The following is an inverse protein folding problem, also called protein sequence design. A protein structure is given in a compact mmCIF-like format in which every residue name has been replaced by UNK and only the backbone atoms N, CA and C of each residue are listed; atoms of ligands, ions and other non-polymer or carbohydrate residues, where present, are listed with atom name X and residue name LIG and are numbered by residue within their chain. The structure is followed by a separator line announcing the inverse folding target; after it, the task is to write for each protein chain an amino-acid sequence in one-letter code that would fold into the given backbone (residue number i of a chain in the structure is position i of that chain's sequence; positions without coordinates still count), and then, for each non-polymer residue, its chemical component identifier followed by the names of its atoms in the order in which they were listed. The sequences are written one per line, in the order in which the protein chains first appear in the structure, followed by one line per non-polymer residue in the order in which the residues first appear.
data_IF_633198708719
#
_entry.id   IF_633198708719
#
_cell.length_a   1.000
_cell.length_b   1.000
_cell.length_c   1.000
_cell.angle_alpha   90.00
_cell.angle_beta   90.00
_cell.angle_gamma   90.00
#
_symmetry.space_group_name_H-M   'P 1'
#
loop_
_entity.id
_entity.type
_entity.pdbx_description
1 polymer ?
#
# COMPACT_ATOMS: atom_id res chain seq x y z
N UNK A 1 42.92 16.86 -4.22
CA UNK A 1 42.23 17.21 -3.00
C UNK A 1 41.36 15.57 -2.68
N UNK A 2 42.34 15.16 -1.37
CA UNK A 2 41.77 13.92 -0.99
C UNK A 2 40.22 13.83 -0.37
N UNK A 3 39.16 13.75 -0.96
CA UNK A 3 37.89 13.80 -0.59
C UNK A 3 37.48 12.28 0.45
N UNK A 4 38.33 11.87 1.41
CA UNK A 4 38.26 10.72 2.24
C UNK A 4 37.45 11.95 3.78
N UNK A 5 36.47 10.98 4.19
CA UNK A 5 35.91 11.40 5.50
C UNK A 5 36.56 11.34 6.44
N UNK A 6 37.00 12.56 7.09
CA UNK A 6 38.04 13.11 7.72
C UNK A 6 36.89 12.36 9.40
N UNK A 7 37.68 12.15 10.46
CA UNK A 7 36.78 12.06 11.79
C UNK A 7 35.63 12.96 11.94
N UNK A 8 35.80 14.26 11.51
CA UNK A 8 34.36 15.51 12.13
C UNK A 8 33.50 15.09 11.16
N UNK A 9 33.84 14.93 9.91
CA UNK A 9 32.55 14.53 8.49
C UNK A 9 31.66 13.23 9.05
N UNK A 10 32.49 12.49 9.48
CA UNK A 10 31.32 11.38 9.95
C UNK A 10 30.85 11.37 11.30
N UNK A 11 31.48 12.29 12.35
CA UNK A 11 31.11 12.99 13.36
C UNK A 11 29.37 13.25 13.30
N UNK A 12 29.66 14.53 12.38
CA UNK A 12 28.49 15.56 12.28
C UNK A 12 27.44 14.50 10.85
N UNK A 13 27.86 13.61 10.36
CA UNK A 13 26.69 12.87 9.33
C UNK A 13 26.02 11.73 10.46
N UNK A 14 26.95 11.04 11.49
CA UNK A 14 26.27 10.13 12.45
C UNK A 14 25.34 10.76 13.80
N UNK A 15 25.49 12.11 13.95
CA UNK A 15 24.58 12.62 14.71
C UNK A 15 23.19 12.74 13.89
N UNK A 16 23.23 13.68 12.60
CA UNK A 16 22.45 13.73 12.16
C UNK A 16 21.78 12.41 11.37
N UNK A 17 22.38 11.83 11.10
CA UNK A 17 21.17 10.39 10.55
C UNK A 17 21.01 9.32 11.72
N UNK A 18 21.22 9.84 12.46
CA UNK A 18 20.84 9.19 14.09
C UNK A 18 19.85 10.28 14.53
N UNK A 19 19.73 11.29 14.02
CA UNK A 19 18.37 12.36 14.56
C UNK A 19 17.46 11.74 13.20
N UNK A 20 17.98 12.23 12.04
CA UNK A 20 17.05 11.25 10.34
C UNK A 20 16.18 10.42 11.09
N UNK A 21 16.88 9.13 10.93
CA UNK A 21 16.83 7.44 11.24
C UNK A 21 15.45 7.63 12.55
N UNK A 22 15.87 8.24 13.55
CA UNK A 22 14.54 8.10 14.47
C UNK A 22 13.46 8.64 14.47
N UNK A 23 13.53 10.55 13.63
CA UNK A 23 12.25 11.28 13.71
C UNK A 23 11.73 10.17 12.34
N UNK A 24 12.53 9.79 11.35
CA UNK A 24 11.80 8.29 10.43
C UNK A 24 10.95 7.22 10.70
N UNK A 25 11.21 6.81 11.82
CA UNK A 25 11.06 5.45 12.13
C UNK A 25 9.67 6.18 13.27
N UNK A 26 9.65 6.84 13.74
CA UNK A 26 8.73 7.64 15.11
C UNK A 26 7.35 8.13 13.53
N UNK A 27 7.68 8.85 12.55
CA UNK A 27 6.67 8.78 11.48
C UNK A 27 6.31 7.98 10.65
N UNK A 28 7.11 7.17 10.68
CA UNK A 28 6.34 5.68 9.72
C UNK A 28 5.52 4.72 10.54
N UNK A 29 6.37 4.84 12.29
CA UNK A 29 5.35 3.89 12.98
C UNK A 29 4.04 4.79 13.17
N UNK A 30 4.19 6.02 13.78
CA UNK A 30 2.79 6.58 13.83
C UNK A 30 2.15 6.26 12.79
N UNK A 31 2.24 6.69 11.52
CA UNK A 31 1.39 6.23 10.07
C UNK A 31 0.53 5.19 10.17
N UNK A 32 2.05 3.82 10.76
CA UNK A 32 1.43 2.67 10.15
C UNK A 32 0.43 1.95 11.29
N UNK A 33 0.30 2.63 12.68
CA UNK A 33 -0.50 2.31 13.64
C UNK A 33 -1.66 3.36 13.20
N UNK A 34 -2.07 4.94 13.18
CA UNK A 34 -2.93 5.23 12.52
C UNK A 34 -3.61 5.02 11.10
N UNK A 35 -3.11 4.97 10.09
CA UNK A 35 -3.38 5.04 8.83
C UNK A 35 -3.39 3.30 8.20
N UNK A 36 -2.41 3.02 9.23
CA UNK A 36 -2.30 1.43 8.82
C UNK A 36 -3.56 0.31 9.95
N UNK A 37 -2.66 0.41 11.24
CA UNK A 37 -3.80 -0.88 11.72
C UNK A 37 -5.07 -0.27 12.15
N UNK A 38 -5.26 0.93 12.22
CA UNK A 38 -6.68 1.34 12.67
C UNK A 38 -7.63 1.30 11.51
N UNK A 39 -7.84 1.66 10.35
CA UNK A 39 -7.68 1.74 8.94
C UNK A 39 -8.33 0.54 8.65
N UNK A 40 -7.49 -0.51 9.27
CA UNK A 40 -7.44 -1.95 8.84
C UNK A 40 -9.17 -2.65 9.83
N UNK A 41 -9.27 -2.07 10.76
CA UNK A 41 -10.09 -2.77 12.32
C UNK A 41 -11.66 -2.93 11.37
N UNK A 42 -11.80 -2.06 10.54
CA UNK A 42 -13.33 -1.81 10.44
C UNK A 42 -13.43 -3.17 9.30
N UNK A 43 -12.69 -3.32 8.95
CA UNK A 43 -12.16 -3.93 7.43
C UNK A 43 -12.45 -6.30 8.32
N UNK A 44 -12.21 -6.12 9.51
CA UNK A 44 -11.79 -7.35 10.37
C UNK A 44 -13.10 -8.19 10.82
N UNK A 45 -13.39 -9.21 9.96
CA UNK A 45 -14.53 -10.07 10.42
C UNK A 45 -15.44 -10.15 8.85
N UNK A 46 -14.52 -9.76 7.96
CA UNK A 46 -15.29 -9.69 6.47
C UNK A 46 -15.03 -11.15 6.24
N UNK A 47 -15.65 -11.92 5.52
CA UNK A 47 -15.18 -13.46 5.30
C UNK A 47 -14.48 -13.93 6.05
N UNK A 48 -13.19 -14.30 5.42
CA UNK A 48 -12.08 -15.12 6.53
C UNK A 48 -10.29 -14.14 6.83
N UNK A 49 -11.10 -12.47 6.54
CA UNK A 49 -10.13 -11.88 6.99
C UNK A 49 -10.17 -10.97 8.80
N UNK A 50 -9.63 -12.36 9.35
CA UNK A 50 -8.98 -11.88 10.99
C UNK A 50 -8.21 -11.11 11.22
N UNK A 51 -7.91 -11.00 12.49
CA UNK A 51 -7.10 -9.79 12.96
C UNK A 51 -5.32 -10.32 12.41
N UNK A 52 -4.89 -11.37 12.20
CA UNK A 52 -3.74 -11.82 11.63
C UNK A 52 -3.78 -11.47 10.44
N UNK A 53 -4.75 -11.92 9.53
CA UNK A 53 -4.55 -11.59 8.06
C UNK A 53 -4.41 -9.67 8.31
N UNK A 54 -4.95 -9.04 8.43
CA UNK A 54 -5.01 -7.31 8.88
C UNK A 54 -3.36 -7.10 9.57
N UNK A 55 -3.12 -7.67 10.39
CA UNK A 55 -1.68 -7.40 10.69
C UNK A 55 -0.49 -8.07 9.31
N UNK A 56 -1.09 -8.63 9.10
CA UNK A 56 -0.17 -9.38 7.58
C UNK A 56 0.05 -8.24 6.31
N UNK A 57 -1.39 -7.58 6.66
CA UNK A 57 -1.25 -6.85 5.29
C UNK A 57 -0.96 -5.63 5.58
N UNK A 58 -0.63 -4.77 6.78
CA UNK A 58 0.11 -3.79 7.36
C UNK A 58 1.04 -3.98 7.42
N UNK A 59 1.79 -5.08 7.62
CA UNK A 59 3.81 -5.72 7.28
C UNK A 59 3.81 -5.25 5.87
N UNK A 60 3.16 -5.80 5.21
CA UNK A 60 3.26 -5.45 3.70
C UNK A 60 3.16 -4.55 3.36
N UNK A 61 2.51 -3.46 3.77
CA UNK A 61 2.60 -2.18 3.34
C UNK A 61 3.77 -1.15 3.65
N UNK A 62 4.23 -1.61 4.66
CA UNK A 62 5.76 -1.13 4.95
C UNK A 62 6.91 -0.57 4.63
N UNK A 63 7.00 -0.91 3.63
CA UNK A 63 7.99 -0.64 2.40
C UNK A 63 7.53 0.74 1.57
N UNK A 64 6.42 0.58 1.73
CA UNK A 64 5.75 1.69 1.20
C UNK A 64 5.23 3.07 1.69
N UNK A 65 4.98 2.96 3.07
CA UNK A 65 4.83 4.05 3.81
C UNK A 65 6.08 4.28 4.38
N UNK A 66 6.78 3.59 4.49
CA UNK A 66 8.88 4.01 5.25
C UNK A 66 9.22 5.12 3.66
N UNK A 67 8.93 4.79 2.37
CA UNK A 67 9.73 5.59 1.14
C UNK A 67 8.81 7.03 1.18
N UNK A 68 7.00 6.99 1.45
CA UNK A 68 6.48 8.51 1.93
C UNK A 68 6.85 8.95 3.13
N UNK A 69 6.96 8.60 4.08
CA UNK A 69 7.39 9.70 5.29
C UNK A 69 8.93 9.74 5.30
N UNK A 70 9.62 9.28 4.65
CA UNK A 70 11.04 9.74 4.38
C UNK A 70 11.51 11.29 4.19
N UNK A 71 10.85 11.85 3.19
CA UNK A 71 11.34 13.22 2.92
C UNK A 71 10.58 13.90 4.25
N UNK A 72 9.82 14.28 4.53
CA UNK A 72 9.17 14.52 6.26
C UNK A 72 10.31 14.28 7.31
N UNK A 73 10.17 13.28 7.23
CA UNK A 73 11.44 12.69 8.48
C UNK A 73 13.08 13.01 8.24
N UNK A 74 13.44 13.06 6.88
CA UNK A 74 14.92 14.06 6.63
C UNK A 74 14.96 15.02 6.79
N UNK A 75 13.69 15.54 6.65
CA UNK A 75 13.58 17.42 6.61
C UNK A 75 13.86 17.65 8.31
N UNK A 76 12.97 16.82 8.97
CA UNK A 76 12.68 17.25 10.38
C UNK A 76 14.02 16.57 11.23
N UNK A 77 14.30 15.31 10.48
CA UNK A 77 15.27 14.80 11.64
C UNK A 77 16.76 15.77 11.69
N UNK A 78 17.11 16.37 10.19
CA UNK A 78 18.09 16.94 9.85
C UNK A 78 18.37 18.66 10.71
N UNK A 79 17.02 19.03 10.47
CA UNK A 79 16.98 20.39 11.30
C UNK A 79 17.11 19.95 13.23
N UNK A 80 16.72 19.03 13.37
CA UNK A 80 16.64 18.03 14.63
C UNK A 80 18.52 18.39 14.88
N UNK A 81 19.10 17.46 14.38
CA UNK A 81 20.52 17.01 14.46
C UNK A 81 21.68 18.13 14.25
N UNK A 82 20.93 18.92 13.42
CA UNK A 82 21.61 20.22 13.16
C UNK A 82 21.69 21.08 14.67
N UNK A 83 20.36 21.41 15.12
CA UNK A 83 20.18 21.68 15.93
C UNK A 83 20.67 21.42 17.00
N UNK A 84 21.14 20.25 17.80
CA UNK A 84 21.76 19.69 18.68
C UNK A 84 23.19 20.32 18.23
N UNK A 85 23.93 20.03 17.18
CA UNK A 85 24.72 20.37 17.20
C UNK A 85 25.33 22.03 17.35
N UNK A 86 24.27 22.58 17.24
CA UNK A 86 24.37 24.55 17.38
C UNK A 86 23.99 24.95 18.83
N UNK A 87 23.15 24.07 19.05
CA UNK A 87 23.11 23.98 20.86
C UNK A 87 24.09 23.93 21.70
N UNK A 88 24.99 22.56 21.46
CA UNK A 88 26.74 22.55 22.34
C UNK A 88 27.03 23.56 22.09
N UNK A 89 27.20 23.91 20.91
CA UNK A 89 28.48 24.99 20.45
C UNK A 89 29.58 23.90 19.71
N UNK A 90 28.98 23.17 19.26
CA UNK A 90 29.66 22.07 18.71
C UNK A 90 30.28 22.61 16.75
N UNK A 91 29.07 23.06 16.22
CA UNK A 91 28.95 23.59 15.09
C UNK A 91 29.68 24.75 14.83
N UNK A 92 30.21 25.65 15.79
CA UNK A 92 30.72 26.52 16.17
C UNK A 92 32.27 26.20 16.74
N UNK A 93 32.71 25.45 16.92
CA UNK A 93 34.25 24.67 17.64
C UNK A 93 34.76 24.17 16.24
N UNK A 94 33.87 23.51 15.27
CA UNK A 94 34.31 22.50 13.76
C UNK A 94 34.42 23.82 13.59
N UNK A 95 33.88 24.86 13.06
CA UNK A 95 34.10 26.41 12.39
C UNK A 95 35.15 27.03 13.09
N UNK A 96 35.70 27.36 14.13
CA UNK A 96 36.91 27.37 14.21
C UNK A 96 38.46 26.65 13.98
N UNK A 97 37.71 25.69 14.06
CA UNK A 97 38.89 24.67 13.42
C UNK A 97 39.47 24.57 11.84
N UNK A 98 38.52 25.51 11.57
CA UNK A 98 38.72 25.56 9.64
C UNK A 98 37.85 24.83 9.02
N UNK A 99 36.52 24.18 9.80
CA UNK A 99 35.63 23.41 8.54
C UNK A 99 35.01 24.50 7.88
N UNK A 100 34.99 24.40 6.21
CA UNK A 100 34.04 25.28 5.57
C UNK A 100 32.87 25.29 5.73
N UNK A 101 31.93 25.89 5.45
CA UNK A 101 30.41 25.85 4.94
C UNK A 101 29.84 24.45 4.32
N UNK A 102 30.43 24.75 3.02
CA UNK A 102 30.29 23.50 2.06
C UNK A 102 30.68 21.94 2.59
N UNK A 103 31.85 22.55 2.91
CA UNK A 103 32.11 20.67 3.54
C UNK A 103 31.00 20.49 4.49
N UNK A 104 31.09 21.62 5.55
CA UNK A 104 29.43 21.08 6.61
C UNK A 104 28.33 20.23 6.20
N UNK A 105 28.17 20.73 4.96
CA UNK A 105 27.19 20.97 3.78
C UNK A 105 26.71 19.20 3.42
N UNK A 106 28.47 19.16 2.84
CA UNK A 106 28.28 18.07 2.42
C UNK A 106 28.59 16.62 3.23
N UNK A 107 28.77 16.82 4.49
CA UNK A 107 29.04 15.46 5.46
C UNK A 107 27.49 15.22 5.99
N UNK A 108 26.33 16.49 5.55
CA UNK A 108 25.47 15.95 5.87
C UNK A 108 24.73 15.20 4.27
N UNK A 109 24.77 16.58 3.63
CA UNK A 109 24.03 15.70 1.86
C UNK A 109 24.07 14.32 1.41
N UNK A 110 25.88 14.29 1.58
CA UNK A 110 25.81 13.17 1.15
C UNK A 110 25.50 11.57 1.59
N UNK A 111 25.61 11.46 2.67
CA UNK A 111 24.60 10.30 3.48
C UNK A 111 23.63 10.27 3.24
N UNK A 112 22.52 11.52 3.41
CA UNK A 112 21.30 11.56 2.89
C UNK A 112 21.10 11.10 1.57
N UNK A 113 21.69 11.74 0.39
CA UNK A 113 21.41 11.16 -1.01
C UNK A 113 21.51 10.10 -1.11
N UNK A 114 22.39 8.89 -0.24
CA UNK A 114 22.55 7.56 -0.10
C UNK A 114 21.06 7.19 0.35
N UNK A 115 21.17 7.67 1.47
CA UNK A 115 19.68 6.60 1.94
C UNK A 115 18.12 7.42 1.01
N UNK A 116 18.21 8.49 0.51
CA UNK A 116 17.26 8.55 -0.76
C UNK A 116 17.34 7.50 -1.91
N UNK A 117 18.98 7.86 -2.74
CA UNK A 117 19.18 6.13 -3.65
C UNK A 117 18.08 5.49 -3.13
N UNK A 118 18.56 4.45 -1.98
CA UNK A 118 18.14 3.25 -1.20
C UNK A 118 16.29 3.32 -1.28
N UNK A 119 15.57 4.68 -0.63
CA UNK A 119 14.19 4.72 -1.25
C UNK A 119 13.83 4.93 -2.04
N UNK A 120 14.26 5.62 -3.09
CA UNK A 120 14.21 5.21 -4.64
C UNK A 120 13.79 4.18 -5.30
N UNK A 121 15.31 3.33 -4.99
CA UNK A 121 15.32 1.52 -5.00
C UNK A 121 14.14 1.05 -4.34
N UNK A 122 13.40 0.95 -3.46
CA UNK A 122 12.65 0.42 -2.45
C UNK A 122 11.22 0.81 -2.88
N UNK A 123 10.72 2.05 -3.41
CA UNK A 123 10.03 2.37 -4.27
C UNK A 123 9.44 1.87 -5.62
N UNK A 124 10.51 1.76 -6.59
CA UNK A 124 10.28 0.94 -7.50
C UNK A 124 10.64 -0.35 -7.64
N UNK A 125 10.73 -0.87 -6.84
CA UNK A 125 10.69 -2.62 -6.07
C UNK A 125 10.04 -2.98 -5.54
N UNK A 126 10.57 -2.97 -3.92
CA UNK A 126 10.13 -3.88 -3.21
C UNK A 126 8.52 -3.30 -2.79
N UNK A 127 8.44 -2.02 -2.89
CA UNK A 127 7.04 -1.30 -2.19
C UNK A 127 6.03 -1.75 -3.32
N UNK A 128 6.03 -1.45 -4.40
CA UNK A 128 5.32 -2.08 -5.93
C UNK A 128 4.64 -3.97 -5.34
N UNK A 129 5.83 -4.34 -4.86
CA UNK A 129 5.73 -5.90 -5.18
C UNK A 129 5.08 -6.38 -3.90
N UNK A 130 5.17 -5.44 -2.40
CA UNK A 130 4.66 -6.26 -1.35
C UNK A 130 3.50 -5.35 -1.33
N UNK A 131 3.31 -4.36 -2.02
CA UNK A 131 1.63 -3.96 -2.45
C UNK A 131 0.78 -4.57 -2.66
N UNK A 132 1.15 -5.36 -4.01
CA UNK A 132 0.20 -6.17 -4.84
C UNK A 132 0.43 -7.46 -4.32
N UNK A 133 0.68 -7.80 -3.09
CA UNK A 133 1.27 -9.22 -2.32
C UNK A 133 -0.22 -8.68 -1.43
N UNK A 134 -0.18 -7.86 -0.58
CA UNK A 134 -0.82 -7.24 0.36
C UNK A 134 -2.44 -6.97 -0.28
N UNK A 135 -2.55 -6.42 -1.20
CA UNK A 135 -3.76 -6.63 -2.09
C UNK A 135 -4.34 -7.70 -2.32
N UNK A 136 -3.71 -8.66 -3.24
CA UNK A 136 -4.07 -9.93 -3.11
C UNK A 136 -4.18 -10.71 -1.78
N UNK A 137 -3.45 -10.79 -1.27
CA UNK A 137 -4.09 -11.55 0.44
C UNK A 137 -5.15 -11.26 0.97
N UNK A 138 -5.31 -9.56 0.88
CA UNK A 138 -6.82 -9.16 1.15
C UNK A 138 -7.81 -9.21 0.37
N UNK A 139 -8.19 -9.01 -0.74
CA UNK A 139 -9.05 -9.62 -2.10
C UNK A 139 -9.49 -11.39 -1.57
N UNK A 140 -8.01 -11.89 -1.78
CA UNK A 140 -8.31 -13.54 -1.29
C UNK A 140 -9.08 -13.75 0.11
N UNK A 141 -8.84 -13.16 1.13
CA UNK A 141 -9.20 -13.15 2.46
C UNK A 141 -10.95 -12.64 2.53
N UNK A 142 -11.12 -11.71 1.82
CA UNK A 142 -12.47 -11.02 1.98
C UNK A 142 -13.08 -11.59 0.76
N UNK A 143 -12.83 -12.18 -0.29
CA UNK A 143 -13.68 -12.93 -1.44
C UNK A 143 -14.14 -14.56 -1.03
N UNK A 144 -15.00 -14.74 -0.83
CA UNK A 144 -14.94 -16.00 -1.24
C UNK A 144 -15.78 -16.17 -2.28
N UNK A 145 -15.31 -16.22 -3.54
CA UNK A 145 -15.60 -16.61 -4.80
C UNK A 145 -15.99 -15.18 -5.35
N UNK A 146 -15.33 -13.67 -4.79
CA UNK A 146 -15.70 -12.49 -5.79
C UNK A 146 -14.48 -11.33 -6.16
N UNK A 147 -14.40 -11.31 -7.12
CA UNK A 147 -13.35 -10.29 -7.52
C UNK A 147 -14.10 -9.16 -7.91
N UNK A 148 -13.75 -8.01 -6.99
CA UNK A 148 -14.51 -6.42 -7.19
C UNK A 148 -13.38 -6.01 -7.78
N UNK A 149 -13.53 -5.78 -8.71
CA UNK A 149 -12.38 -4.55 -9.76
C UNK A 149 -12.79 -3.16 -9.46
N UNK A 150 -11.64 -2.40 -8.92
CA UNK A 150 -12.71 -0.79 -8.73
C UNK A 150 -13.46 -0.19 -9.72
N UNK A 151 -13.22 -0.28 -10.75
CA UNK A 151 -12.95 0.10 -11.71
C UNK A 151 -13.99 0.12 -13.04
N UNK A 152 -14.33 -1.41 -12.85
CA UNK A 152 -14.98 -2.54 -14.21
C UNK A 152 -16.74 -2.94 -13.20
N UNK A 153 -16.48 -2.73 -12.12
CA UNK A 153 -17.53 -3.83 -11.29
C UNK A 153 -17.23 -5.24 -11.23
N UNK A 154 -18.35 -5.54 -10.40
CA UNK A 154 -18.32 -6.74 -9.86
C UNK A 154 -17.83 -7.97 -11.08
N UNK A 155 -16.81 -9.16 -10.73
CA UNK A 155 -16.72 -9.84 -11.92
C UNK A 155 -16.56 -11.06 -11.05
N UNK A 156 -17.30 -11.80 -11.51
CA UNK A 156 -17.11 -13.67 -10.86
C UNK A 156 -16.57 -14.36 -11.86
N UNK A 157 -16.07 -15.68 -12.06
CA UNK A 157 -15.94 -16.63 -12.35
C UNK A 157 -16.67 -18.20 -11.83
N UNK A 158 -17.01 -18.61 -12.69
CA UNK A 158 -17.60 -19.82 -12.79
C UNK A 158 -17.06 -20.87 -13.84
N UNK A 159 -16.23 -22.03 -13.93
CA UNK A 159 -15.93 -22.64 -15.18
C UNK A 159 -15.60 -21.95 -16.01
N UNK A 160 -16.07 -22.03 -16.84
CA UNK A 160 -16.07 -21.01 -18.73
C UNK A 160 -16.79 -19.77 -18.57
N UNK A 161 -17.54 -19.52 -17.54
CA UNK A 161 -18.67 -18.18 -17.58
C UNK A 161 -17.87 -17.37 -16.39
N UNK A 162 -17.77 -16.33 -16.77
CA UNK A 162 -17.60 -14.66 -16.62
C UNK A 162 -18.73 -13.83 -16.44
N UNK A 163 -18.98 -13.71 -15.23
CA UNK A 163 -20.09 -12.54 -14.59
C UNK A 163 -19.32 -11.29 -14.55
N UNK A 164 -19.85 -10.32 -14.88
CA UNK A 164 -19.81 -8.82 -14.58
C UNK A 164 -21.16 -8.32 -14.19
N UNK A 165 -20.77 -7.65 -12.87
CA UNK A 165 -22.00 -6.69 -12.47
C UNK A 165 -21.54 -5.15 -12.28
N UNK A 166 -22.24 -4.46 -12.79
CA UNK A 166 -21.82 -2.88 -12.18
C UNK A 166 -22.06 -2.87 -10.70
N UNK A 167 -23.23 -2.92 -10.18
CA UNK A 167 -23.61 -2.64 -8.87
C UNK A 167 -23.66 -4.44 -8.05
N UNK A 168 -23.99 -4.58 -6.62
CA UNK A 168 -24.25 -5.96 -5.82
C UNK A 168 -24.66 -5.25 -4.53
N UNK A 169 -25.58 -5.24 -4.10
CA UNK A 169 -26.40 -4.62 -2.67
C UNK A 169 -27.02 -6.45 -2.13
N UNK A 170 -25.88 -6.54 -0.90
CA UNK A 170 -26.69 -7.48 0.11
C UNK A 170 -27.68 -6.84 0.37
N UNK A 171 -28.77 -7.77 0.62
CA UNK A 171 -30.02 -7.86 0.70
C UNK A 171 -30.29 -8.79 2.09
N UNK A 172 -31.15 -8.29 3.27
CA UNK A 172 -31.42 -9.03 4.35
C UNK A 172 -32.84 -9.34 4.67
N UNK A 173 -33.84 -10.30 4.38
CA UNK A 173 -34.90 -10.34 4.59
C UNK A 173 -35.27 -11.23 6.02
N UNK A 174 -35.40 -11.26 7.31
CA UNK A 174 -35.44 -11.99 8.49
C UNK A 174 -34.15 -12.71 8.60
N UNK A 175 -34.16 -14.12 8.30
CA UNK A 175 -32.83 -14.99 8.48
C UNK A 175 -32.63 -15.33 7.17
N UNK A 176 -32.57 -14.98 6.06
CA UNK A 176 -32.53 -14.98 4.85
C UNK A 176 -31.51 -13.73 4.23
N UNK A 177 -30.10 -14.12 3.52
CA UNK A 177 -29.27 -13.06 3.50
C UNK A 177 -29.03 -13.99 2.11
N UNK A 178 -28.89 -12.65 1.14
CA UNK A 178 -28.64 -12.64 -0.23
C UNK A 178 -28.29 -11.73 -1.25
N UNK A 179 -27.54 -11.59 -2.05
CA UNK A 179 -26.11 -11.18 -2.85
C UNK A 179 -27.52 -10.63 -4.34
N UNK A 180 -27.85 -9.13 -4.59
CA UNK A 180 -28.42 -8.74 -5.73
C UNK A 180 -27.54 -7.89 -6.04
N UNK A 181 -27.49 -8.48 -7.73
CA UNK A 181 -26.26 -8.06 -8.76
C UNK A 181 -27.42 -6.98 -9.22
N UNK A 182 -26.99 -5.97 -9.88
CA UNK A 182 -27.39 -4.92 -11.24
C UNK A 182 -26.34 -4.71 -12.20
N UNK A 183 -27.51 -4.85 -13.75
CA UNK A 183 -26.75 -4.79 -14.96
C UNK A 183 -25.60 -5.68 -14.93
N UNK A 184 -26.03 -6.88 -15.19
CA UNK A 184 -25.18 -8.23 -15.04
C UNK A 184 -25.45 -8.18 -16.53
N UNK A 185 -23.77 -9.06 -16.76
CA UNK A 185 -23.28 -9.57 -18.09
C UNK A 185 -22.39 -10.78 -17.66
N UNK A 186 -23.25 -11.79 -19.17
CA UNK A 186 -22.43 -13.28 -18.74
C UNK A 186 -21.77 -13.54 -19.71
N UNK A 187 -20.39 -13.91 -20.26
CA UNK A 187 -19.67 -14.00 -21.09
C UNK A 187 -19.25 -15.53 -21.10
N UNK A 188 -19.64 -16.20 -21.79
CA UNK A 188 -19.92 -17.77 -21.48
C UNK A 188 -18.78 -18.58 -22.92
N UNK A 189 -17.64 -19.08 -22.58
CA UNK A 189 -16.76 -19.62 -23.67
C UNK A 189 -16.91 -20.93 -23.97
N UNK A 190 -16.49 -21.67 -24.79
CA UNK A 190 -16.67 -22.77 -25.62
C UNK A 190 -14.68 -23.89 -25.03
N UNK A 191 -15.12 -24.96 -25.07
CA UNK A 191 -14.27 -25.45 -24.58
C UNK A 191 -12.95 -24.99 -25.43
N UNK A 192 -12.57 -24.45 -26.64
CA UNK A 192 -11.70 -23.89 -27.13
C UNK A 192 -11.27 -22.64 -26.71
N UNK A 193 -12.09 -21.61 -25.65
CA UNK A 193 -11.53 -20.46 -25.30
C UNK A 193 -12.24 -19.38 -26.14
N UNK A 194 -12.89 -20.16 -26.73
CA UNK A 194 -13.74 -18.91 -27.79
C UNK A 194 -15.24 -18.14 -27.18
N UNK A 195 -15.13 -17.02 -27.25
CA UNK A 195 -17.07 -16.72 -26.81
C UNK A 195 -18.21 -17.42 -27.21
N UNK A 196 -18.69 -17.77 -26.72
CA UNK A 196 -19.69 -18.71 -27.11
C UNK A 196 -21.39 -17.73 -27.50
N UNK A 197 -20.88 -17.08 -26.28
CA UNK A 197 -22.62 -16.34 -25.92
C UNK A 197 -22.44 -15.27 -25.17
N UNK A 198 -23.11 -14.30 -25.06
CA UNK A 198 -23.00 -13.11 -24.17
C UNK A 198 -24.20 -12.74 -23.59
N UNK A 199 -25.04 -12.93 -22.38
CA UNK A 199 -26.24 -12.55 -21.95
C UNK A 199 -26.00 -11.41 -20.72
N UNK A 200 -27.22 -10.62 -20.96
CA UNK A 200 -27.00 -9.25 -20.25
C UNK A 200 -28.45 -9.82 -19.11
N UNK A 201 -28.53 -9.38 -17.89
CA UNK A 201 -29.51 -9.25 -17.28
C UNK A 201 -29.72 -8.39 -16.52
N UNK A 202 -31.26 -7.66 -16.25
CA UNK A 202 -31.16 -5.95 -15.41
C UNK A 202 -30.71 -6.37 -14.15
N UNK A 203 -30.94 -7.66 -13.70
CA UNK A 203 -30.68 -7.97 -12.13
C UNK A 203 -30.58 -9.81 -12.02
N UNK A 204 -29.52 -10.08 -11.24
CA UNK A 204 -28.92 -11.66 -10.72
C UNK A 204 -29.07 -11.83 -8.86
N UNK A 205 -29.87 -12.57 -8.72
CA UNK A 205 -29.85 -12.99 -6.87
C UNK A 205 -29.17 -14.20 -7.03
N UNK A 206 -28.69 -14.37 -5.83
CA UNK A 206 -27.86 -15.70 -5.58
C UNK A 206 -28.27 -16.24 -4.26
N UNK A 207 -29.15 -17.18 -4.28
CA UNK A 207 -29.92 -17.64 -2.92
C UNK A 207 -29.15 -19.10 -2.57
N UNK A 208 -28.11 -19.41 -2.85
CA UNK A 208 -27.63 -20.38 -2.02
C UNK A 208 -27.18 -21.46 -2.87
N UNK A 209 -28.16 -21.95 -3.77
CA UNK A 209 -28.39 -22.72 -4.82
C UNK A 209 -27.53 -22.56 -6.06
N UNK A 210 -28.06 -21.06 -6.37
CA UNK A 210 -27.64 -20.89 -7.78
C UNK A 210 -28.11 -19.28 -7.93
N UNK A 211 -27.69 -18.70 -9.51
CA UNK A 211 -28.32 -17.39 -9.94
C UNK A 211 -29.55 -17.31 -10.72
N UNK A 212 -30.35 -16.51 -10.14
CA UNK A 212 -31.98 -16.28 -10.38
C UNK A 212 -31.70 -14.73 -11.27
N UNK A 213 -31.66 -14.98 -12.58
CA UNK A 213 -31.14 -14.07 -13.60
C UNK A 213 -32.66 -13.14 -14.16
N UNK A 214 -33.05 -12.14 -14.12
CA UNK A 214 -33.83 -11.35 -14.46
C UNK A 214 -33.64 -10.47 -15.55
N UNK A 215 -34.72 -10.23 -16.41
CA UNK A 215 -34.83 -9.47 -18.01
C UNK A 215 -33.62 -9.79 -18.99
N UNK A 216 -33.70 -11.21 -18.99
CA UNK A 216 -32.42 -11.68 -19.99
C UNK A 216 -32.49 -11.55 -21.03
N UNK A 217 -31.34 -11.24 -21.95
CA UNK A 217 -30.95 -10.85 -23.48
C UNK A 217 -29.95 -11.75 -23.96
N UNK A 218 -30.04 -12.81 -24.34
CA UNK A 218 -28.72 -13.52 -25.21
C UNK A 218 -28.50 -13.25 -26.25
N UNK A 219 -27.25 -13.44 -26.28
CA UNK A 219 -26.89 -13.07 -28.36
C UNK A 219 -26.18 -14.60 -28.07
N UNK A 220 -26.13 -15.12 -28.93
CA UNK A 220 -24.82 -16.49 -29.62
C UNK A 220 -24.12 -15.72 -30.81
N UNK A 221 -22.67 -16.42 -30.80
CA UNK A 221 -21.79 -15.97 -31.55
C UNK A 221 -21.63 -17.56 -32.49
#
# INVERSE_FOLDING_TARGET
MKMFPKIHDLYVARVVLTAVLLTWAVLTGLDLLISGLLAEIDDIGEGDYGFVAALTYVIYTLPRRAYMMFPTGAVIGTLMGLGVLAATSELTALRAVGLSRKRLSASVAVPLLLITVVMILNAETLAPWAQRSADNMKAAAKSSDLIVARYSGLWAREGDTFLNAQGGQERRDGDRQWLELTDVRLFEFDGEGRLASVARAASAAHDGDGWLLQGVRRVWF
#
